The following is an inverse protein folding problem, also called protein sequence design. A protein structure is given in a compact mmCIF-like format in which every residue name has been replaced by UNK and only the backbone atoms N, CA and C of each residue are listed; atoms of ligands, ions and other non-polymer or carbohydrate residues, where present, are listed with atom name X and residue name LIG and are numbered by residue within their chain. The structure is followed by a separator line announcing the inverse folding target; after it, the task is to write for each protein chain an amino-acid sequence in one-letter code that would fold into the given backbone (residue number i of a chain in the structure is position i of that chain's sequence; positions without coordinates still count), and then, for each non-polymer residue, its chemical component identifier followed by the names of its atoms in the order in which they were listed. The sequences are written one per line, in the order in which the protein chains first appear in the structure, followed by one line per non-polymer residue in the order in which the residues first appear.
data_IF_070543241883
#
_entry.id   IF_070543241883
#
_cell.length_a   1.000
_cell.length_b   1.000
_cell.length_c   1.000
_cell.angle_alpha   90.00
_cell.angle_beta   90.00
_cell.angle_gamma   90.00
#
_symmetry.space_group_name_H-M   'P 1'
#
loop_
_entity.id
_entity.type
_entity.pdbx_description
1 polymer ?
#
# COMPACT_ATOMS: atom_id res chain seq x y z
N UNK A 1 9.74 -23.90 -2.86
CA UNK A 1 10.84 -23.48 -2.13
C UNK A 1 11.10 -22.24 -3.30
N UNK A 2 10.78 -21.35 -3.76
CA UNK A 2 10.86 -20.17 -4.19
C UNK A 2 11.54 -19.31 -3.43
N UNK A 3 13.46 -18.98 -3.48
CA UNK A 3 14.07 -18.08 -2.99
C UNK A 3 13.81 -16.51 -3.89
N UNK A 4 13.86 -15.54 -2.67
CA UNK A 4 15.26 -14.76 -3.17
C UNK A 4 15.41 -13.36 -2.73
N UNK A 5 16.71 -13.43 -1.84
CA UNK A 5 17.76 -12.17 -1.86
C UNK A 5 17.01 -11.14 -1.92
N UNK A 6 16.88 -10.02 -1.37
CA UNK A 6 16.45 -8.65 -1.79
C UNK A 6 16.44 -7.93 -0.43
N UNK A 7 16.59 -7.47 0.12
CA UNK A 7 17.72 -5.94 -0.36
C UNK A 7 17.34 -5.13 -1.24
N UNK A 8 16.16 -5.22 -1.11
CA UNK A 8 15.28 -3.85 -1.60
C UNK A 8 13.86 -2.94 -0.24
N UNK A 9 14.44 -1.91 0.09
CA UNK A 9 13.29 -1.61 1.40
C UNK A 9 12.03 -1.40 0.88
N UNK A 10 11.32 -2.57 0.04
CA UNK A 10 10.27 -2.76 0.06
C UNK A 10 9.85 -4.20 -0.56
N UNK A 11 8.54 -5.26 -0.01
CA UNK A 11 8.32 -6.68 -0.21
C UNK A 11 7.74 -6.66 -1.93
N UNK A 12 7.39 -7.44 -2.55
CA UNK A 12 6.70 -7.32 -3.92
C UNK A 12 5.36 -7.01 -3.33
N UNK A 13 5.10 -7.86 -2.21
CA UNK A 13 3.54 -7.56 -1.66
C UNK A 13 3.34 -5.73 -1.48
N UNK A 14 4.46 -5.07 -0.80
CA UNK A 14 4.25 -3.50 -0.74
C UNK A 14 4.31 -2.68 -1.98
N UNK A 15 5.52 -3.08 -3.02
CA UNK A 15 5.65 -2.79 -4.33
C UNK A 15 3.93 -3.47 -4.90
N UNK A 16 3.49 -4.03 -4.91
CA UNK A 16 1.77 -4.48 -5.52
C UNK A 16 0.86 -3.53 -5.13
N UNK A 17 1.21 -3.19 -4.10
CA UNK A 17 0.16 -2.10 -3.10
C UNK A 17 0.12 -0.77 -3.34
N UNK A 18 1.14 -0.17 -3.80
CA UNK A 18 2.04 0.80 -4.08
C UNK A 18 1.31 0.92 -5.42
N UNK A 19 1.70 0.05 -6.45
CA UNK A 19 1.53 0.47 -7.59
C UNK A 19 -0.61 -0.45 -7.90
N UNK A 20 -1.11 -0.40 -7.26
CA UNK A 20 -2.78 -0.82 -6.83
C UNK A 20 -2.99 0.54 -6.79
N UNK A 21 -2.43 1.44 -5.67
CA UNK A 21 -2.75 3.00 -5.87
C UNK A 21 -2.58 4.14 -6.68
N UNK A 22 -1.50 3.43 -7.35
CA UNK A 22 -0.68 4.25 -8.46
C UNK A 22 -1.97 4.01 -9.42
N UNK A 23 -2.58 2.91 -10.00
CA UNK A 23 -3.51 2.88 -10.39
C UNK A 23 -4.58 3.59 -10.43
N UNK A 24 -4.89 4.34 -9.54
CA UNK A 24 -6.10 5.13 -9.31
C UNK A 24 -7.08 4.29 -8.11
N UNK A 25 -6.57 3.47 -7.32
CA UNK A 25 -7.71 2.70 -6.61
C UNK A 25 -7.39 3.04 -5.31
N UNK A 26 -7.81 4.22 -4.87
CA UNK A 26 -7.65 4.84 -3.56
C UNK A 26 -8.35 4.41 -2.28
N UNK A 27 -8.99 2.89 -2.45
CA UNK A 27 -9.69 2.38 -1.65
C UNK A 27 -8.68 1.11 -1.20
N UNK A 28 -8.24 1.49 0.20
CA UNK A 28 -7.09 0.06 0.35
C UNK A 28 -7.88 -1.51 0.84
N UNK A 29 -9.36 -1.56 1.02
CA UNK A 29 -9.91 -2.89 1.08
C UNK A 29 -10.04 -3.33 -0.05
N UNK A 30 -9.93 -2.51 -1.97
CA UNK A 30 -9.84 -3.05 -2.84
C UNK A 30 -8.66 -3.20 -3.43
N UNK A 31 -7.34 -2.92 -2.39
CA UNK A 31 -6.27 -3.29 -2.98
C UNK A 31 -5.62 -4.44 -2.00
N UNK A 32 -6.63 -4.84 -0.62
CA UNK A 32 -6.06 -5.78 0.31
C UNK A 32 -7.31 -7.11 -0.58
N UNK A 33 -8.06 -6.49 -1.62
CA UNK A 33 -8.57 -7.84 -2.16
C UNK A 33 -7.85 -8.62 -3.29
N UNK A 34 -7.28 -7.48 -4.29
CA UNK A 34 -6.75 -7.38 -5.44
C UNK A 34 -5.05 -7.97 -5.41
N UNK A 35 -4.52 -7.57 -3.93
CA UNK A 35 -3.25 -8.22 -3.73
C UNK A 35 -3.49 -9.42 -2.51
N UNK A 36 -4.62 -9.74 -2.37
CA UNK A 36 -4.87 -11.22 -1.29
C UNK A 36 -3.64 -10.89 0.24
N UNK A 37 -4.14 -9.73 0.55
CA UNK A 37 -3.69 -8.88 1.71
C UNK A 37 -4.93 -8.24 2.71
N UNK A 38 -4.37 -8.30 3.64
CA UNK A 38 -4.92 -7.86 5.16
C UNK A 38 -5.19 -5.98 4.34
N UNK A 39 -6.27 -5.52 4.39
CA UNK A 39 -6.54 -3.61 4.96
C UNK A 39 -5.81 -3.11 5.45
N UNK A 40 -4.96 -3.69 7.07
CA UNK A 40 -4.55 -2.90 7.55
C UNK A 40 -2.86 -2.46 7.42
N UNK A 41 -2.57 -4.68 6.54
CA UNK A 41 -1.23 -3.99 5.83
C UNK A 41 -1.14 -3.16 5.15
N UNK A 42 -2.36 -3.44 4.13
CA UNK A 42 -2.08 -2.25 3.02
C UNK A 42 -1.85 -0.35 3.78
N UNK A 43 -2.91 -0.60 4.70
CA UNK A 43 -2.39 0.99 5.39
C UNK A 43 -1.46 1.28 5.85
N UNK A 44 -0.65 0.67 6.70
CA UNK A 44 0.75 0.45 7.17
C UNK A 44 1.98 0.56 5.88
N UNK A 45 1.12 -0.26 4.29
CA UNK A 45 1.74 0.29 3.82
C UNK A 45 2.20 1.66 2.88
N UNK A 46 0.41 2.09 2.75
CA UNK A 46 0.27 3.10 2.33
C UNK A 46 1.07 4.68 2.89
N UNK A 47 0.86 4.10 4.76
CA UNK A 47 0.69 4.99 5.56
C UNK A 47 3.01 5.55 5.46
N UNK A 48 3.47 4.26 5.21
CA UNK A 48 5.21 4.16 5.11
C UNK A 48 5.87 4.93 3.90
N UNK A 49 5.04 4.70 2.46
CA UNK A 49 5.14 4.71 0.92
C UNK A 49 4.40 6.03 0.72
N UNK A 50 3.26 6.11 1.15
CA UNK A 50 2.38 7.42 0.51
C UNK A 50 1.90 7.60 1.67
N UNK A 51 2.31 8.65 2.60
CA UNK A 51 1.57 9.14 3.58
C UNK A 51 0.81 10.37 3.19
N UNK A 52 0.55 10.78 1.57
CA UNK A 52 -0.73 11.34 1.52
C UNK A 52 -1.99 10.80 0.86
N UNK A 53 -1.80 9.41 1.15
CA UNK A 53 -2.73 8.27 0.70
C UNK A 53 -4.11 8.93 1.63
N UNK A 54 -4.15 8.85 2.54
CA UNK A 54 -4.96 9.32 3.94
C UNK A 54 -5.34 10.90 3.96
N UNK A 55 -4.46 11.50 3.24
CA UNK A 55 -4.68 13.11 3.60
C UNK A 55 -5.73 13.97 2.87
N UNK A 56 -6.69 13.14 1.61
CA UNK A 56 -7.37 13.38 1.05
C UNK A 56 -9.03 13.02 1.94
N UNK A 57 -8.48 11.93 3.30
CA UNK A 57 -9.71 11.33 4.07
C UNK A 57 -9.90 12.28 5.16
N UNK A 58 -8.58 13.35 5.76
CA UNK A 58 -9.60 14.77 6.10
C UNK A 58 -8.74 14.33 7.24
N UNK A 59 -7.69 15.96 7.29
CA UNK A 59 -7.25 16.81 8.17
C UNK A 59 -6.17 17.90 7.71
N UNK A 60 -6.55 18.34 6.67
CA UNK A 60 -6.29 19.44 6.17
C UNK A 60 -6.86 20.44 7.68
N UNK A 61 -5.85 20.78 8.96
CA UNK A 61 -5.97 21.63 10.20
C UNK A 61 -5.70 22.77 9.63
N UNK A 62 -6.11 23.61 9.36
CA UNK A 62 -6.38 25.21 9.04
C UNK A 62 -6.99 25.63 10.70
#
# INVERSE_FOLDING_TARGET
MFGNNHNDDTTKLQDAIINEYDLGVSNPKQIAANCDCSESYVKETLNEFRPDWDNDSGFSFM
#
